data_IF_631360698117
#
_entry.id   IF_631360698117
#
_cell.length_a   1.000
_cell.length_b   1.000
_cell.length_c   1.000
_cell.angle_alpha   90.00
_cell.angle_beta   90.00
_cell.angle_gamma   90.00
#
_symmetry.space_group_name_H-M   'P 1'
#
loop_
_entity.id
_entity.type
_entity.pdbx_description
1 polymer ?
#
# COMPACT_ATOMS: atom_id res chain seq x y z
N UNK A 1 16.77 -5.64 3.66
CA UNK A 1 15.42 -6.46 4.27
C UNK A 1 15.10 -5.34 5.36
N UNK A 2 13.98 -5.08 5.48
CA UNK A 2 12.92 -4.65 6.18
C UNK A 2 11.90 -5.22 7.28
N UNK A 3 11.23 -5.41 8.54
CA UNK A 3 10.19 -6.31 8.69
C UNK A 3 9.05 -5.11 9.64
N UNK A 4 8.10 -4.97 9.38
CA UNK A 4 6.69 -4.44 10.24
C UNK A 4 6.25 -5.46 10.69
N UNK A 5 6.23 -6.03 12.03
CA UNK A 5 5.82 -7.35 12.10
C UNK A 5 5.01 -6.34 14.03
N UNK A 6 3.72 -7.24 14.59
CA UNK A 6 3.14 -7.08 15.49
C UNK A 6 2.48 -5.81 15.74
N UNK A 7 2.77 -4.74 13.97
CA UNK A 7 1.99 -3.30 13.99
C UNK A 7 1.07 -3.01 13.97
N UNK A 8 0.27 -1.93 13.60
CA UNK A 8 -0.94 -1.01 13.02
C UNK A 8 0.13 -0.12 12.47
N UNK A 9 -0.59 0.28 11.01
CA UNK A 9 -0.29 1.25 10.06
C UNK A 9 -1.81 1.72 9.67
N UNK A 10 -1.77 3.34 10.39
CA UNK A 10 -3.21 3.37 10.38
C UNK A 10 -3.32 5.08 10.37
N UNK A 11 -4.60 6.01 9.48
CA UNK A 11 -4.49 6.95 9.09
C UNK A 11 -3.36 8.29 9.19
N UNK A 12 -2.30 7.32 8.33
CA UNK A 12 -1.83 8.07 7.38
C UNK A 12 -2.19 9.13 6.13
N UNK A 13 -1.65 10.20 5.91
CA UNK A 13 -1.97 10.82 4.94
C UNK A 13 -3.69 11.68 4.92
N UNK A 14 -3.83 12.35 6.38
CA UNK A 14 -4.75 13.05 6.89
C UNK A 14 -4.93 14.68 6.50
N UNK A 15 -3.50 14.65 6.23
CA UNK A 15 -3.55 16.31 5.45
C UNK A 15 -4.23 16.47 4.31
N UNK A 16 -4.72 17.69 4.38
CA UNK A 16 -5.55 18.10 2.92
C UNK A 16 -4.90 17.85 1.49
N UNK A 17 -3.64 18.05 1.68
CA UNK A 17 -2.23 17.77 0.56
C UNK A 17 -2.80 16.21 0.00
N UNK A 18 -2.89 15.31 1.05
CA UNK A 18 -3.07 13.82 0.29
C UNK A 18 -4.57 13.34 0.26
N UNK A 19 -5.21 14.68 0.09
CA UNK A 19 -7.03 15.04 -0.75
C UNK A 19 -6.29 14.27 -2.22
N UNK A 20 -5.49 15.40 -2.78
CA UNK A 20 -5.59 16.13 -3.89
C UNK A 20 -5.18 15.01 -4.84
N UNK A 21 -5.53 14.98 -6.14
CA UNK A 21 -5.27 13.31 -7.00
C UNK A 21 -3.57 13.61 -7.64
N UNK A 22 -2.73 14.05 -7.07
CA UNK A 22 -1.63 14.43 -7.43
C UNK A 22 -0.66 13.92 -6.59
N UNK A 23 -0.91 13.83 -5.22
CA UNK A 23 -0.13 13.17 -3.98
C UNK A 23 -0.72 11.98 -3.92
N UNK A 24 0.33 11.39 -3.24
CA UNK A 24 0.34 9.83 -3.00
C UNK A 24 0.93 9.51 -1.35
N UNK A 25 -0.23 9.74 -0.55
CA UNK A 25 -0.21 9.33 0.73
C UNK A 25 -0.43 7.82 1.37
N UNK A 26 0.15 7.33 1.15
CA UNK A 26 0.52 5.42 1.61
C UNK A 26 0.05 5.27 2.52
N UNK A 27 0.46 3.51 3.27
CA UNK A 27 0.48 3.55 5.08
C UNK A 27 2.04 3.17 4.64
N UNK A 28 2.26 2.15 3.96
CA UNK A 28 3.76 1.78 3.57
C UNK A 28 3.95 1.84 1.97
N UNK A 29 5.16 2.56 1.54
CA UNK A 29 5.64 2.51 0.20
C UNK A 29 6.90 2.09 0.17
N UNK A 30 7.17 0.93 -0.78
CA UNK A 30 8.02 0.38 -1.08
C UNK A 30 9.07 0.73 -2.28
N UNK A 31 10.07 0.79 -2.52
CA UNK A 31 11.10 0.95 -4.10
C UNK A 31 12.20 0.70 -4.26
N UNK A 32 12.76 0.52 -5.13
CA UNK A 32 13.95 -0.15 -5.43
C UNK A 32 14.40 -1.39 -5.43
N UNK A 33 15.26 -1.59 -5.12
CA UNK A 33 16.00 -3.58 -4.46
C UNK A 33 15.16 -3.45 -2.96
N UNK A 34 13.94 -2.53 -2.57
CA UNK A 34 13.76 -2.61 -0.95
C UNK A 34 13.02 -4.45 -1.03
N UNK A 35 13.57 -4.92 0.23
CA UNK A 35 12.72 -6.41 0.42
C UNK A 35 12.09 -6.05 2.11
N UNK A 36 10.76 -6.41 2.07
CA UNK A 36 10.24 -6.09 3.08
C UNK A 36 9.08 -7.30 3.28
N UNK A 37 8.77 -7.91 4.82
CA UNK A 37 8.32 -8.53 5.23
C UNK A 37 7.27 -7.97 6.09
N UNK A 38 5.78 -8.17 5.58
CA UNK A 38 4.81 -7.96 6.53
C UNK A 38 4.29 -9.41 7.85
N UNK A 39 4.27 -9.17 8.91
CA UNK A 39 4.17 -10.28 9.73
C UNK A 39 2.70 -10.05 10.67
N UNK A 40 2.05 -10.49 10.91
CA UNK A 40 0.88 -10.24 12.30
C UNK A 40 0.50 -8.95 11.65
N UNK A 41 0.09 -8.21 10.70
CA UNK A 41 0.20 -6.15 11.46
C UNK A 41 -1.04 -6.51 10.38
N UNK A 42 -1.26 -4.52 11.23
CA UNK A 42 -2.98 -4.18 11.00
C UNK A 42 -2.36 -2.77 9.64
N UNK A 43 -3.40 -2.89 8.86
CA UNK A 43 -2.61 -1.31 7.62
C UNK A 43 -4.03 -1.20 7.20
N UNK A 44 -4.72 0.17 7.72
CA UNK A 44 -5.79 0.38 7.58
C UNK A 44 -5.73 1.93 7.37
N UNK A 45 -6.87 2.85 6.97
CA UNK A 45 -7.32 4.12 7.08
C UNK A 45 -6.91 4.89 6.27
N UNK A 46 -5.73 4.47 5.57
CA UNK A 46 -4.30 5.12 5.11
C UNK A 46 -5.11 6.06 3.74
N UNK A 47 -5.28 7.27 3.47
CA UNK A 47 -5.25 7.89 2.21
C UNK A 47 -5.34 7.80 1.07
N UNK A 48 -4.08 7.27 0.31
CA UNK A 48 -4.22 6.38 -0.59
C UNK A 48 -4.27 4.25 -0.30
N UNK A 49 -2.97 4.03 -1.19
CA UNK A 49 -2.70 2.25 -0.86
C UNK A 49 -2.10 2.32 0.85
N UNK A 50 -2.74 1.26 1.17
CA UNK A 50 -2.50 0.56 2.80
C UNK A 50 -0.65 0.06 2.19
N UNK A 51 -0.59 -0.92 1.06
CA UNK A 51 0.59 -0.63 1.01
C UNK A 51 0.52 -0.69 -0.89
N UNK A 52 2.14 0.33 -1.00
CA UNK A 52 2.32 0.28 -2.79
C UNK A 52 3.55 0.18 -3.29
N UNK A 53 3.87 -0.97 -4.05
CA UNK A 53 5.36 -0.26 -4.95
C UNK A 53 5.06 0.86 -5.33
N UNK A 54 6.38 1.47 -6.02
CA UNK A 54 7.12 2.57 -6.91
C UNK A 54 6.81 1.97 -7.98
N UNK A 55 5.35 2.06 -8.63
CA UNK A 55 5.02 1.35 -9.96
C UNK A 55 4.14 2.51 -10.42
N UNK A 56 4.15 2.96 -11.75
CA UNK A 56 3.30 3.44 -12.44
C UNK A 56 1.71 3.33 -12.23
N UNK A 57 1.51 1.75 -12.63
CA UNK A 57 -0.09 1.34 -12.16
C UNK A 57 -0.48 1.36 -11.03
N UNK A 58 0.39 2.29 -9.58
CA UNK A 58 -0.17 2.41 -8.47
C UNK A 58 0.01 4.02 -8.40
N UNK A 59 0.25 4.61 -9.41
CA UNK A 59 0.15 5.94 -9.55
C UNK A 59 1.58 7.01 -9.52
N UNK A 60 2.45 5.92 -9.36
CA UNK A 60 4.15 6.56 -9.26
C UNK A 60 4.11 7.55 -10.64
N UNK A 61 5.17 7.93 -11.01
CA UNK A 61 5.73 8.93 -12.02
C UNK A 61 6.49 7.76 -12.77
N UNK A 62 6.64 6.57 -12.22
CA UNK A 62 7.70 5.66 -12.77
C UNK A 62 8.24 4.12 -12.17
N UNK A 63 8.59 3.52 -12.74
CA UNK A 63 8.25 2.17 -12.02
C UNK A 63 9.43 1.61 -11.72
N UNK A 64 10.04 1.82 -10.65
CA UNK A 64 11.20 1.68 -9.73
C UNK A 64 11.78 0.26 -8.79
N UNK A 65 10.07 0.06 -8.30
CA UNK A 65 10.26 -1.04 -7.74
C UNK A 65 11.03 -2.44 -8.44
N UNK A 66 12.02 -3.13 -7.69
CA UNK A 66 12.71 -4.42 -8.37
C UNK A 66 12.76 -5.76 -7.20
N UNK A 67 12.56 -5.28 -5.71
CA UNK A 67 12.15 -5.62 -4.34
C UNK A 67 11.63 -7.03 -4.45
N UNK A 68 11.17 -7.47 -3.32
CA UNK A 68 10.01 -8.20 -3.03
C UNK A 68 9.07 -7.55 -1.48
N UNK A 69 8.00 -8.31 -1.72
CA UNK A 69 7.00 -7.56 -0.36
C UNK A 69 6.59 -9.47 -0.36
N UNK A 70 6.76 -9.73 0.80
CA UNK A 70 6.30 -11.03 1.65
C UNK A 70 5.55 -10.80 2.98
N UNK A 71 4.46 -11.43 2.64
CA UNK A 71 3.40 -11.81 4.04
C UNK A 71 3.56 -12.65 4.31
N UNK A 72 3.32 -12.65 6.10
CA UNK A 72 3.81 -13.95 6.83
C UNK A 72 2.59 -13.55 7.82
N UNK A 73 1.89 -14.86 8.55
CA UNK A 73 0.95 -14.82 9.53
C UNK A 73 -0.20 -14.16 9.03
N UNK A 74 -0.94 -14.02 10.08
CA UNK A 74 -2.16 -12.94 9.73
C UNK A 74 -2.09 -11.33 9.46
N UNK A 75 -1.96 -11.12 8.19
CA UNK A 75 -1.96 -9.75 7.62
C UNK A 75 -3.58 -8.94 7.63
N UNK A 76 -4.03 -8.23 7.74
CA UNK A 76 -5.19 -7.37 7.94
C UNK A 76 -5.07 -6.10 6.86
N UNK A 77 -5.43 -5.95 5.52
CA UNK A 77 -5.54 -4.76 4.88
C UNK A 77 -6.57 -4.35 4.38
N UNK A 78 -7.37 -3.16 5.34
CA UNK A 78 -8.58 -2.86 4.74
C UNK A 78 -8.96 -1.38 5.10
N UNK A 79 -9.67 -0.68 4.56
CA UNK A 79 -10.42 0.40 4.18
C UNK A 79 -9.29 1.66 4.15
N UNK A 80 -8.71 1.34 3.40
CA UNK A 80 -7.49 2.47 2.62
C UNK A 80 -8.64 3.19 1.43
N UNK A 81 -7.67 4.14 0.46
CA UNK A 81 -8.39 4.98 -0.06
C UNK A 81 -9.14 5.61 0.31
N UNK A 82 -8.89 6.75 1.72
CA UNK A 82 -9.53 7.55 2.12
C UNK A 82 -9.53 8.88 1.18
N UNK A 83 -9.46 8.84 0.32
CA UNK A 83 -9.04 10.13 -0.62
C UNK A 83 -10.02 9.39 -1.96
N UNK A 84 -10.05 8.58 -2.22
CA UNK A 84 -10.67 8.22 -3.11
C UNK A 84 -9.98 8.63 -4.22
N UNK A 85 -8.74 8.46 -4.41
CA UNK A 85 -8.09 9.14 -5.95
C UNK A 85 -7.55 7.59 -6.63
N UNK A 86 -7.76 6.24 -6.04
CA UNK A 86 -7.04 5.05 -6.93
C UNK A 86 -8.39 4.30 -7.79
N UNK A 87 -9.50 5.24 -7.82
CA UNK A 87 -10.27 5.17 -9.47
C UNK A 87 -10.28 3.59 -10.00
N UNK A 88 -10.93 2.72 -8.87
CA UNK A 88 -11.30 1.46 -9.38
C UNK A 88 -9.98 0.60 -9.32
N UNK A 89 -8.60 0.90 -9.45
CA UNK A 89 -7.90 0.28 -9.77
C UNK A 89 -7.34 -1.09 -8.15
N UNK A 90 -8.34 -1.61 -7.88
CA UNK A 90 -8.00 -1.98 -6.52
C UNK A 90 -7.60 -2.81 -5.62
N UNK A 91 -6.50 -3.48 -6.36
CA UNK A 91 -5.86 -4.53 -5.76
C UNK A 91 -4.90 -5.33 -7.26
N UNK A 92 -4.29 -4.50 -7.82
CA UNK A 92 -3.22 -5.17 -8.66
C UNK A 92 -2.18 -5.51 -8.11
N UNK A 93 -1.52 -6.77 -8.84
CA UNK A 93 -0.38 -7.53 -8.52
C UNK A 93 -0.40 -9.03 -7.93
N UNK A 94 0.44 -9.35 -7.71
CA UNK A 94 0.53 -10.85 -6.95
C UNK A 94 0.83 -10.24 -5.25
N UNK A 95 -0.36 -11.05 -4.60
CA UNK A 95 -0.43 -11.06 -3.13
C UNK A 95 -1.52 -12.00 -2.70
N UNK A 96 -1.39 -12.66 -1.30
CA UNK A 96 -2.17 -13.77 -1.05
C UNK A 96 -3.71 -12.90 -0.29
N UNK A 97 -4.15 -11.89 -0.66
CA UNK A 97 -5.07 -11.07 -0.30
C UNK A 97 -6.29 -11.13 -1.80
N UNK A 98 -7.39 -11.68 -1.74
CA UNK A 98 -8.46 -11.73 -2.56
C UNK A 98 -9.58 -10.34 -2.36
N UNK A 99 -10.13 -10.43 -3.20
CA UNK A 99 -11.40 -9.60 -3.09
C UNK A 99 -11.13 -8.56 -2.05
N UNK A 100 -10.51 -7.73 -2.07
CA UNK A 100 -10.42 -6.39 -1.96
C UNK A 100 -10.58 -5.39 -2.63
N UNK A 101 -11.32 -4.27 -1.66
CA UNK A 101 -11.61 -2.61 -2.10
C UNK A 101 -10.99 -2.16 -2.83
N UNK A 102 -10.97 -1.31 -3.59
CA UNK A 102 -10.06 -0.33 -3.92
C UNK A 102 -9.11 0.04 -2.99
N UNK A 103 -7.91 0.20 -3.30
CA UNK A 103 -6.37 1.02 -2.89
C UNK A 103 -6.27 0.32 -1.52
N UNK A 104 -6.35 -0.93 -1.71
CA UNK A 104 -5.69 -2.21 -0.16
C UNK A 104 -4.32 -1.96 -0.82
N UNK A 105 -3.70 -2.45 -1.71
CA UNK A 105 -2.48 -3.54 -2.31
C UNK A 105 -2.32 -3.01 -3.32
N UNK A 106 -1.18 -2.56 -3.78
CA UNK A 106 -0.59 -2.03 -5.49
C UNK A 106 0.92 -2.79 -5.27
N UNK A 107 1.06 -3.84 -5.69
CA UNK A 107 2.37 -4.60 -5.98
C UNK A 107 2.86 -4.93 -7.39
N UNK A 108 3.67 -5.38 -7.76
CA UNK A 108 4.12 -6.60 -8.64
C UNK A 108 3.29 -7.69 -9.43
#
# INVERSE_FOLDING_TARGET
>A
MAEVRESTITDNGTDSDCLQAESICNGISVQDESQVALTDSLVKGNADWGLASVLKRCGFSKDTFIGQVSFFDRNVIETNNQSGNQDGQGNPGQHPFNNLTDGQVCLP
#
